data_IF_853094457969
#
_entry.id   IF_853094457969
#
_cell.length_a   1.000
_cell.length_b   1.000
_cell.length_c   1.000
_cell.angle_alpha   90.00
_cell.angle_beta   90.00
_cell.angle_gamma   90.00
#
_symmetry.space_group_name_H-M   'P 1'
#
loop_
_entity.id
_entity.type
_entity.pdbx_description
1 polymer ?
#
# COMPACT_ATOMS: atom_id res chain seq x y z
N UNK A 1 -60.18 71.30 70.17
CA UNK A 1 -58.61 70.72 70.40
C UNK A 1 -58.77 69.58 69.20
N UNK A 2 -57.78 69.83 67.89
CA UNK A 2 -57.79 68.56 67.21
C UNK A 2 -56.47 68.19 67.57
N UNK A 3 -56.57 66.64 67.62
CA UNK A 3 -55.28 66.05 66.97
C UNK A 3 -55.27 65.81 66.04
N UNK A 4 -53.98 65.88 65.68
CA UNK A 4 -53.34 65.36 64.09
C UNK A 4 -52.94 64.02 64.26
N UNK A 5 -53.04 63.53 63.25
CA UNK A 5 -52.63 61.72 63.09
C UNK A 5 -51.82 61.97 61.93
N UNK A 6 -50.60 61.73 62.09
CA UNK A 6 -49.61 61.29 60.93
C UNK A 6 -49.57 60.36 60.67
N UNK A 7 -49.76 59.91 59.68
CA UNK A 7 -49.60 58.82 58.63
C UNK A 7 -48.34 58.53 58.18
N UNK A 8 -47.74 57.42 58.46
CA UNK A 8 -46.24 57.37 57.78
C UNK A 8 -46.67 56.12 56.76
N UNK A 9 -46.17 56.32 55.35
CA UNK A 9 -46.14 55.51 54.14
C UNK A 9 -45.18 55.11 54.24
N UNK A 10 -44.62 53.82 54.71
CA UNK A 10 -44.18 52.89 54.35
C UNK A 10 -43.67 52.14 53.18
N UNK A 11 -42.64 52.65 52.21
CA UNK A 11 -42.63 52.06 50.59
C UNK A 11 -41.42 51.16 50.79
N UNK A 12 -41.81 49.77 50.14
CA UNK A 12 -41.20 48.81 50.30
C UNK A 12 -40.35 48.93 48.85
N UNK A 13 -39.20 48.57 48.70
CA UNK A 13 -38.39 48.60 47.45
C UNK A 13 -38.48 47.24 47.04
N UNK A 14 -39.25 46.67 46.21
CA UNK A 14 -38.94 45.27 45.74
C UNK A 14 -37.81 45.12 45.06
N UNK A 15 -36.46 44.45 44.75
CA UNK A 15 -35.69 43.60 44.52
C UNK A 15 -36.16 42.81 43.65
N UNK A 16 -36.24 43.66 41.65
CA UNK A 16 -36.24 42.53 40.90
C UNK A 16 -34.90 41.66 40.58
N UNK A 17 -34.99 40.24 41.20
CA UNK A 17 -33.72 39.31 40.72
C UNK A 17 -33.69 38.80 39.37
N UNK A 18 -32.79 39.51 38.16
CA UNK A 18 -33.07 39.55 36.98
C UNK A 18 -32.39 37.86 37.05
N UNK A 19 -33.03 37.05 36.51
CA UNK A 19 -32.56 35.30 35.71
C UNK A 19 -31.18 35.55 35.29
N UNK A 20 -29.94 35.18 35.64
CA UNK A 20 -28.83 34.64 35.01
C UNK A 20 -28.85 33.75 33.86
N UNK A 21 -28.72 33.95 33.24
CA UNK A 21 -28.82 33.49 31.68
C UNK A 21 -27.12 32.52 32.12
N UNK A 22 -27.27 30.99 32.30
CA UNK A 22 -26.07 30.27 32.40
C UNK A 22 -25.52 30.32 30.86
N UNK A 23 -24.95 30.87 30.45
CA UNK A 23 -24.15 30.39 29.22
C UNK A 23 -23.30 28.99 29.71
N UNK A 24 -23.64 28.09 28.61
CA UNK A 24 -23.13 26.63 29.06
C UNK A 24 -21.57 27.26 28.38
N UNK A 25 -20.46 26.57 28.57
CA UNK A 25 -19.48 26.39 28.09
C UNK A 25 -19.46 25.48 26.62
N UNK A 26 -19.09 26.02 25.72
CA UNK A 26 -18.55 25.18 24.72
C UNK A 26 -17.76 23.81 25.04
N UNK A 27 -18.23 22.55 25.37
CA UNK A 27 -17.87 21.23 25.19
C UNK A 27 -17.26 20.85 23.86
N UNK A 28 -15.81 21.08 24.38
CA UNK A 28 -15.02 20.51 23.52
C UNK A 28 -14.70 19.56 23.76
N UNK A 29 -15.09 18.90 22.47
CA UNK A 29 -14.64 17.17 21.96
C UNK A 29 -13.18 17.15 21.98
N UNK A 30 -12.49 16.63 22.87
CA UNK A 30 -11.28 16.12 22.84
C UNK A 30 -11.04 15.07 22.09
N UNK A 31 -11.96 14.77 20.72
CA UNK A 31 -11.82 13.04 20.08
C UNK A 31 -9.88 13.06 20.43
N UNK A 32 -9.29 12.06 20.30
CA UNK A 32 -7.89 11.65 20.61
C UNK A 32 -7.73 11.95 19.42
N UNK A 33 -5.98 12.65 19.15
CA UNK A 33 -5.73 13.37 17.79
C UNK A 33 -5.55 11.48 17.21
N UNK A 34 -6.05 11.51 15.58
CA UNK A 34 -6.39 11.09 14.70
C UNK A 34 -4.97 10.22 14.38
N UNK A 35 -5.03 8.62 14.41
CA UNK A 35 -3.77 7.83 14.65
C UNK A 35 -2.48 8.53 13.33
N UNK A 36 -1.55 8.55 13.33
CA UNK A 36 -0.73 8.68 12.16
C UNK A 36 -1.02 7.81 11.05
N UNK A 37 -1.33 8.29 9.93
CA UNK A 37 -1.57 6.83 8.90
C UNK A 37 -0.28 6.12 8.55
N UNK A 38 0.13 5.00 9.00
CA UNK A 38 1.61 4.21 8.84
C UNK A 38 1.50 2.84 7.44
N UNK A 39 2.02 2.73 6.22
CA UNK A 39 1.65 2.07 5.39
C UNK A 39 3.25 1.26 5.37
N UNK A 40 3.12 -0.13 5.52
CA UNK A 40 3.94 -1.14 6.06
C UNK A 40 4.18 -1.99 4.74
N UNK A 41 5.19 -2.31 4.53
CA UNK A 41 5.47 -3.50 3.56
C UNK A 41 4.66 -4.65 3.85
N UNK A 42 4.13 -5.48 2.81
CA UNK A 42 3.20 -6.07 2.77
C UNK A 42 1.83 -6.28 2.82
N UNK A 43 1.34 -4.55 3.47
CA UNK A 43 -0.04 -4.08 4.09
C UNK A 43 -0.89 -4.36 2.18
N UNK A 44 -2.04 -4.63 2.12
CA UNK A 44 -3.02 -4.72 1.74
C UNK A 44 -3.36 -2.74 1.23
N UNK A 45 -3.47 -2.64 -0.37
CA UNK A 45 -3.59 -2.04 -0.61
C UNK A 45 -5.10 -1.83 -1.60
N UNK A 46 -6.34 -1.31 -1.67
CA UNK A 46 -7.30 -0.98 -2.65
C UNK A 46 -6.96 -0.12 -3.24
N UNK A 47 -7.54 -0.27 -5.03
CA UNK A 47 -7.60 0.49 -5.74
C UNK A 47 -8.64 0.81 -6.11
N UNK A 48 -9.30 2.08 -6.00
CA UNK A 48 -10.75 1.83 -6.23
C UNK A 48 -10.95 2.09 -7.52
N UNK A 49 -12.11 1.02 -7.49
CA UNK A 49 -12.85 0.33 -8.53
C UNK A 49 -11.75 -0.47 -9.61
N UNK A 50 -10.74 -0.97 -9.59
CA UNK A 50 -9.50 -2.29 -9.95
C UNK A 50 -9.24 -3.12 -9.19
N UNK A 51 -9.50 -3.32 -7.83
CA UNK A 51 -9.27 -4.03 -6.47
C UNK A 51 -7.87 -4.37 -5.74
N UNK A 52 -7.77 -4.83 -5.56
CA UNK A 52 -7.16 -4.90 -4.38
C UNK A 52 -5.25 -5.80 -4.48
N UNK A 53 -4.16 -4.98 -4.17
CA UNK A 53 -2.98 -5.88 -4.27
C UNK A 53 -2.37 -5.70 -2.82
N UNK A 54 -0.43 -5.86 -2.60
CA UNK A 54 0.04 -6.01 -1.74
C UNK A 54 1.39 -4.48 -2.28
N UNK A 55 1.61 -4.33 -1.06
CA UNK A 55 2.81 -3.45 -0.96
C UNK A 55 3.97 -3.81 -0.97
N UNK A 56 5.01 -3.73 -1.97
CA UNK A 56 6.18 -4.62 -2.52
C UNK A 56 7.57 -4.24 -1.23
N UNK A 57 7.60 -2.01 -1.70
CA UNK A 57 8.80 -1.95 -1.44
C UNK A 57 8.12 -0.36 -0.61
N UNK A 58 8.68 0.02 0.44
CA UNK A 58 8.47 1.51 0.86
C UNK A 58 9.45 2.46 0.44
N UNK A 59 9.82 2.89 -0.65
CA UNK A 59 10.88 3.91 -0.87
C UNK A 59 10.16 4.93 0.06
N UNK A 60 11.22 5.54 1.73
CA UNK A 60 10.90 6.40 2.30
C UNK A 60 11.65 7.65 1.47
N UNK A 61 12.95 7.46 1.00
CA UNK A 61 13.04 8.77 0.72
C UNK A 61 12.08 9.50 -0.37
N UNK A 62 11.69 8.91 -1.28
CA UNK A 62 10.79 9.43 -2.49
C UNK A 62 9.30 9.89 -2.27
N UNK A 63 8.69 8.93 -0.92
CA UNK A 63 7.64 9.05 -0.17
C UNK A 63 6.36 8.32 -0.92
N UNK A 64 7.29 6.98 -1.49
CA UNK A 64 6.42 6.46 -2.04
C UNK A 64 5.91 4.43 -2.13
N UNK A 65 5.60 3.82 -2.15
CA UNK A 65 5.72 2.25 -2.22
C UNK A 65 5.29 1.54 -3.63
N UNK A 66 5.73 0.72 -3.73
CA UNK A 66 6.19 0.22 -4.93
C UNK A 66 4.60 -1.11 -4.45
N UNK A 67 4.05 -1.49 -5.83
CA UNK A 67 3.20 -2.67 -5.85
C UNK A 67 2.81 -3.15 -7.27
N UNK A 68 2.18 -3.98 -7.77
CA UNK A 68 2.16 -4.45 -9.54
C UNK A 68 1.63 -2.95 -10.09
N UNK A 69 1.73 -2.93 -11.78
CA UNK A 69 1.66 -2.37 -12.51
C UNK A 69 0.35 -2.58 -12.85
N UNK A 70 -0.29 -3.54 -12.87
CA UNK A 70 -1.13 -4.31 -13.79
C UNK A 70 -2.73 -3.76 -12.05
N UNK A 71 -2.04 -3.37 -11.07
CA UNK A 71 -3.21 -3.16 -10.05
C UNK A 71 -3.99 -1.70 -10.15
N UNK A 72 -3.48 -0.72 -11.12
CA UNK A 72 -4.51 0.75 -11.23
C UNK A 72 -3.76 1.19 -12.65
N UNK A 73 -4.75 2.24 -13.34
CA UNK A 73 -4.19 3.13 -13.98
C UNK A 73 -3.66 4.50 -13.36
N UNK A 74 -2.90 5.24 -14.74
CA UNK A 74 -2.59 6.31 -14.17
C UNK A 74 -3.78 7.31 -13.35
N UNK A 75 -3.25 7.55 -12.15
CA UNK A 75 -4.14 9.11 -11.28
C UNK A 75 -5.51 7.97 -10.45
N UNK A 76 -5.44 6.96 -10.50
CA UNK A 76 -6.14 5.86 -9.89
C UNK A 76 -5.99 6.29 -8.15
N UNK A 77 -6.87 6.26 -7.30
CA UNK A 77 -6.88 6.37 -5.99
C UNK A 77 -6.42 5.49 -5.27
N UNK A 78 -4.93 5.69 -4.24
CA UNK A 78 -4.84 3.38 -3.94
C UNK A 78 -4.84 4.10 -1.97
N UNK A 79 -5.92 2.89 -1.87
CA UNK A 79 -5.97 3.42 -0.09
C UNK A 79 -5.21 2.20 0.46
N UNK A 80 -5.01 2.52 1.85
CA UNK A 80 -4.39 1.06 2.94
C UNK A 80 -5.49 1.82 3.94
N UNK A 81 -5.92 0.77 4.34
CA UNK A 81 -6.62 0.78 6.15
C UNK A 81 -5.87 0.14 7.17
N UNK A 82 -5.86 1.02 8.33
CA UNK A 82 -5.22 0.26 8.95
C UNK A 82 -5.85 0.55 10.31
N UNK A 83 -6.16 0.06 11.94
CA UNK A 83 -6.69 0.32 12.93
C UNK A 83 -6.53 1.81 13.10
N UNK A 84 -8.26 2.34 13.29
CA UNK A 84 -7.71 3.84 13.59
C UNK A 84 -7.07 4.86 12.58
N UNK A 85 -6.97 4.18 11.27
CA UNK A 85 -6.58 5.78 10.30
C UNK A 85 -7.19 5.01 8.75
N UNK A 86 -6.61 5.78 7.84
CA UNK A 86 -6.59 5.81 6.15
C UNK A 86 -5.93 6.15 5.89
N UNK A 87 -4.90 5.71 5.17
CA UNK A 87 -3.59 6.43 4.01
C UNK A 87 -4.42 6.16 2.75
N UNK A 88 -3.97 7.03 2.08
CA UNK A 88 -4.53 7.58 0.58
C UNK A 88 -3.51 7.80 0.06
N UNK A 89 -3.18 7.58 -1.66
CA UNK A 89 -2.42 8.66 -2.60
C UNK A 89 -2.87 7.88 -3.55
N UNK A 90 -2.06 8.37 -5.06
CA UNK A 90 -1.95 8.68 -6.12
C UNK A 90 -1.26 7.34 -6.91
N UNK A 91 -2.12 6.60 -7.72
CA UNK A 91 -1.65 5.40 -8.27
C UNK A 91 -0.70 5.73 -9.36
N UNK A 92 0.72 5.47 -9.77
CA UNK A 92 1.22 5.43 -11.31
C UNK A 92 2.00 4.48 -11.76
N UNK A 93 1.27 3.72 -12.83
CA UNK A 93 2.11 2.38 -13.40
C UNK A 93 2.96 2.94 -14.18
N UNK A 94 4.05 1.86 -14.28
CA UNK A 94 5.49 1.81 -14.48
C UNK A 94 5.10 2.66 -16.04
N UNK A 95 5.90 3.43 -17.07
CA UNK A 95 5.92 3.82 -18.23
C UNK A 95 5.42 3.22 -19.07
N UNK A 96 6.56 2.42 -19.00
CA UNK A 96 6.97 0.64 -20.13
C UNK A 96 5.78 -0.40 -19.39
N UNK A 97 5.28 0.05 -18.70
CA UNK A 97 3.51 -1.07 -18.63
C UNK A 97 2.78 -1.11 -19.80
N UNK A 98 2.72 -2.55 -20.20
CA UNK A 98 2.55 -2.90 -21.53
C UNK A 98 1.04 -4.08 -21.08
N UNK A 99 -0.03 -3.66 -21.12
CA UNK A 99 -0.95 -4.37 -20.00
C UNK A 99 -2.12 -5.65 -21.27
N UNK A 100 -1.33 -5.42 -22.16
CA UNK A 100 -1.81 -6.15 -23.23
C UNK A 100 -1.03 -7.92 -23.67
N UNK A 101 0.39 -7.71 -23.44
CA UNK A 101 1.33 -8.49 -23.52
C UNK A 101 1.52 -9.44 -21.62
N UNK A 102 1.40 -9.03 -21.15
CA UNK A 102 1.72 -9.64 -19.29
C UNK A 102 3.42 -9.78 -19.33
N UNK A 103 4.64 -8.94 -20.91
CA UNK A 103 5.37 -9.44 -20.69
C UNK A 103 6.22 -8.10 -20.06
N UNK A 104 5.36 -7.13 -20.08
CA UNK A 104 6.62 -5.40 -20.00
C UNK A 104 6.48 -5.68 -18.24
N UNK A 105 7.17 -4.39 -18.35
CA UNK A 105 7.20 -3.83 -16.25
C UNK A 105 6.38 -3.74 -15.70
N UNK A 106 5.78 -4.56 -15.51
CA UNK A 106 4.18 -4.63 -14.11
C UNK A 106 4.64 -4.33 -13.07
N UNK A 107 5.01 -2.68 -13.00
CA UNK A 107 5.36 -2.37 -11.13
C UNK A 107 5.04 -1.10 -11.49
N UNK A 108 3.94 -0.41 -10.59
CA UNK A 108 3.42 1.08 -9.77
C UNK A 108 4.22 1.46 -8.84
N UNK A 109 4.17 2.44 -8.71
CA UNK A 109 4.37 3.47 -7.41
C UNK A 109 2.96 3.56 -6.81
N UNK A 110 3.26 3.78 -5.39
CA UNK A 110 1.37 4.51 -4.72
C UNK A 110 2.57 5.82 -4.31
N UNK A 111 2.10 7.29 -4.94
CA UNK A 111 2.63 8.50 -3.98
C UNK A 111 1.63 8.46 -3.13
N UNK A 112 2.39 8.54 -2.15
CA UNK A 112 1.40 9.17 -0.95
C UNK A 112 1.15 10.57 -0.23
N UNK A 113 -0.01 10.67 -0.07
CA UNK A 113 -1.04 11.98 0.64
C UNK A 113 0.03 12.65 1.67
N UNK A 114 0.19 13.92 1.88
CA UNK A 114 0.80 14.82 2.64
C UNK A 114 0.69 14.12 4.20
N UNK A 115 1.48 13.85 5.59
CA UNK A 115 1.22 13.05 6.94
C UNK A 115 1.03 11.59 6.25
N UNK A 116 0.90 10.91 5.44
CA UNK A 116 0.85 9.71 5.79
C UNK A 116 2.37 9.39 5.85
N UNK A 117 2.90 8.00 6.52
CA UNK A 117 4.21 7.67 6.74
C UNK A 117 4.29 6.22 6.50
N UNK A 118 5.96 6.15 5.70
CA UNK A 118 6.22 4.97 5.47
C UNK A 118 6.80 4.13 6.42
N UNK A 119 6.27 2.89 6.65
CA UNK A 119 7.02 2.11 7.53
C UNK A 119 8.31 1.16 7.37
N UNK A 120 8.89 0.62 7.92
CA UNK A 120 10.37 -0.33 7.80
C UNK A 120 10.12 -1.13 6.41
N UNK A 121 10.59 -1.63 5.72
CA UNK A 121 10.55 -2.69 4.62
C UNK A 121 11.17 -4.26 5.77
N UNK A 122 10.05 -4.34 6.26
CA UNK A 122 10.41 -5.66 7.68
C UNK A 122 10.18 -6.91 7.21
N UNK A 123 9.95 -7.07 5.98
CA UNK A 123 9.67 -8.57 5.52
C UNK A 123 11.16 -8.80 4.84
N UNK A 124 11.54 -8.05 3.70
CA UNK A 124 12.53 -8.03 2.81
C UNK A 124 13.86 -7.27 3.16
N UNK A 125 13.54 -6.85 4.24
CA UNK A 125 14.72 -5.69 4.70
C UNK A 125 14.68 -4.03 3.48
N UNK A 126 15.61 -3.25 3.78
CA UNK A 126 15.74 -2.09 3.19
C UNK A 126 16.75 -2.32 1.62
N UNK A 127 17.77 -3.24 2.06
CA UNK A 127 18.81 -3.57 1.39
C UNK A 127 17.85 -3.89 -0.02
N UNK A 128 18.47 -3.47 -1.34
CA UNK A 128 17.90 -4.06 -2.90
C UNK A 128 19.52 -4.69 -3.48
N UNK A 129 18.20 -6.12 -3.71
CA UNK A 129 19.55 -6.64 -4.74
C UNK A 129 19.11 -6.79 -5.84
N UNK A 130 20.38 -6.41 -6.92
CA UNK A 130 20.61 -6.48 -8.18
C UNK A 130 20.29 -7.91 -8.99
N UNK A 131 19.03 -7.94 -9.55
CA UNK A 131 18.89 -9.00 -10.57
C UNK A 131 20.05 -9.73 -11.57
N UNK A 132 20.94 -9.25 -11.72
CA UNK A 132 22.29 -9.79 -12.56
C UNK A 132 23.12 -10.23 -11.37
N UNK A 133 22.69 -10.22 -10.10
CA UNK A 133 23.63 -11.16 -9.26
C UNK A 133 22.68 -12.76 -8.86
N UNK A 134 21.43 -13.11 -9.10
CA UNK A 134 20.85 -14.15 -9.38
C UNK A 134 21.24 -15.23 -10.36
N UNK A 135 21.37 -16.59 -9.68
CA UNK A 135 21.61 -17.51 -10.03
C UNK A 135 20.80 -18.75 -10.16
N UNK A 136 20.18 -19.11 -11.13
CA UNK A 136 19.54 -20.38 -11.41
C UNK A 136 19.66 -21.41 -10.59
N UNK A 137 18.52 -21.68 -9.46
CA UNK A 137 18.70 -22.11 -8.30
C UNK A 137 18.99 -21.80 -7.05
N UNK A 138 19.24 -20.42 -7.03
CA UNK A 138 19.09 -19.72 -5.75
C UNK A 138 17.82 -19.64 -4.92
N UNK A 139 17.18 -19.11 -3.49
CA UNK A 139 16.43 -19.39 -3.23
C UNK A 139 15.65 -18.08 -3.44
N UNK A 140 14.32 -18.20 -4.19
CA UNK A 140 13.47 -16.39 -3.99
C UNK A 140 12.57 -16.99 -3.06
N UNK A 141 11.94 -15.46 -2.15
CA UNK A 141 10.84 -15.93 -1.68
C UNK A 141 10.00 -14.59 -2.09
N UNK A 142 8.49 -15.14 -1.44
CA UNK A 142 7.62 -14.13 -1.66
C UNK A 142 6.53 -13.46 -0.69
N UNK A 143 6.10 -13.05 -0.23
CA UNK A 143 5.02 -12.68 0.53
C UNK A 143 3.69 -12.11 0.10
N UNK A 144 2.34 -12.66 0.53
CA UNK A 144 1.47 -12.25 -0.14
C UNK A 144 0.86 -12.01 0.88
N UNK A 145 -0.09 -10.26 0.80
CA UNK A 145 -1.10 -9.53 1.36
C UNK A 145 -2.07 -10.42 2.08
N UNK A 146 -2.53 -10.98 0.83
CA UNK A 146 -3.94 -11.82 0.80
C UNK A 146 -3.70 -13.00 1.72
N UNK A 147 -3.08 -13.74 1.08
CA UNK A 147 -3.02 -14.69 1.18
C UNK A 147 -1.97 -15.23 2.59
N UNK A 148 -1.21 -13.73 3.39
CA UNK A 148 -0.54 -13.61 4.45
C UNK A 148 0.52 -14.69 4.60
N UNK A 149 0.78 -15.17 4.05
CA UNK A 149 1.82 -16.54 3.56
C UNK A 149 3.22 -15.66 2.80
N UNK A 150 4.44 -16.62 3.80
CA UNK A 150 5.80 -16.09 2.87
C UNK A 150 5.78 -17.56 1.95
N UNK A 151 6.04 -17.78 0.88
CA UNK A 151 6.22 -19.01 0.16
C UNK A 151 7.70 -18.45 -0.41
N UNK A 152 8.35 -19.49 -0.42
CA UNK A 152 9.59 -19.65 -1.30
C UNK A 152 10.19 -20.99 -2.48
N UNK A 153 10.62 -20.54 -3.41
CA UNK A 153 11.10 -21.28 -4.63
C UNK A 153 12.67 -21.07 -5.20
N UNK A 154 12.78 -21.67 -6.41
CA UNK A 154 13.79 -21.36 -7.07
C UNK A 154 14.09 -20.55 -7.71
N UNK A 155 14.69 -19.80 -8.44
CA UNK A 155 15.18 -18.70 -9.20
C UNK A 155 15.21 -19.43 -10.47
N UNK A 156 14.59 -19.28 -11.46
CA UNK A 156 14.83 -19.83 -13.12
C UNK A 156 15.23 -19.16 -13.93
N UNK A 157 15.40 -17.76 -14.01
CA UNK A 157 16.00 -17.09 -15.18
C UNK A 157 15.54 -15.91 -14.95
N UNK A 158 15.80 -14.79 -15.99
CA UNK A 158 15.06 -13.13 -15.93
C UNK A 158 14.74 -13.08 -17.52
N UNK A 159 13.92 -12.41 -18.09
CA UNK A 159 14.30 -11.68 -19.25
C UNK A 159 13.42 -10.76 -19.26
N UNK A 160 14.44 -9.39 -19.70
CA UNK A 160 14.38 -8.03 -19.59
C UNK A 160 14.21 -8.02 -18.02
N UNK A 161 13.31 -6.78 -17.31
CA UNK A 161 12.76 -6.41 -16.20
C UNK A 161 11.89 -7.54 -15.24
N UNK A 162 11.45 -9.05 -16.10
CA UNK A 162 10.68 -9.88 -15.40
C UNK A 162 11.76 -10.64 -15.34
N UNK A 163 11.33 -11.32 -13.64
CA UNK A 163 11.75 -12.50 -13.21
C UNK A 163 11.30 -13.77 -12.71
N UNK A 164 11.72 -14.81 -13.17
CA UNK A 164 11.15 -16.08 -12.75
C UNK A 164 11.57 -17.10 -12.16
N UNK A 165 10.69 -17.43 -11.20
CA UNK A 165 10.97 -18.88 -10.35
C UNK A 165 10.11 -20.09 -10.17
N UNK A 166 10.24 -21.13 -9.73
CA UNK A 166 9.47 -22.00 -9.64
C UNK A 166 9.36 -22.31 -8.18
N UNK A 167 8.09 -22.51 -7.69
CA UNK A 167 7.57 -22.63 -6.30
C UNK A 167 6.11 -22.70 -6.11
N UNK A 168 5.57 -22.09 -4.97
CA UNK A 168 4.41 -22.11 -4.59
C UNK A 168 3.83 -20.84 -5.34
N UNK A 169 2.71 -20.71 -6.25
CA UNK A 169 1.92 -19.32 -6.78
C UNK A 169 0.89 -18.61 -5.23
N UNK A 170 1.20 -17.14 -5.90
CA UNK A 170 0.17 -16.44 -4.55
C UNK A 170 -1.26 -16.99 -5.57
N UNK A 171 -1.96 -15.73 -4.87
CA UNK A 171 -3.85 -15.48 -4.75
C UNK A 171 -4.03 -14.39 -5.35
N UNK A 172 -5.05 -14.10 -6.22
CA UNK A 172 -5.69 -12.60 -6.15
C UNK A 172 -5.53 -11.68 -4.82
N UNK A 173 -4.55 -11.02 -5.04
CA UNK A 173 -4.34 -9.91 -4.25
C UNK A 173 -2.87 -9.98 -3.60
N UNK A 174 -2.43 -10.92 -3.60
CA UNK A 174 -0.92 -11.09 -3.54
C UNK A 174 -0.01 -10.37 -4.60
N UNK A 175 -0.68 -10.27 -5.50
CA UNK A 175 0.20 -9.36 -6.22
C UNK A 175 0.92 -8.22 -5.86
N UNK A 176 1.48 -7.26 -6.21
CA UNK A 176 2.61 -6.31 -5.60
C UNK A 176 3.18 -6.58 -4.29
N UNK A 177 3.22 -8.13 -4.22
CA UNK A 177 3.78 -8.54 -2.75
C UNK A 177 5.44 -8.44 -3.28
N UNK A 178 6.27 -8.21 -1.96
CA UNK A 178 7.76 -8.06 -1.76
C UNK A 178 8.02 -9.60 -2.38
N UNK A 179 9.32 -9.51 -3.52
CA UNK A 179 9.92 -10.85 -3.41
C UNK A 179 11.49 -10.36 -2.97
N UNK A 180 11.93 -11.12 -2.69
CA UNK A 180 13.20 -11.03 -2.08
C UNK A 180 14.21 -12.11 -1.89
N UNK A 181 15.77 -12.00 -1.54
CA UNK A 181 16.62 -13.02 -1.39
C UNK A 181 16.69 -13.10 -0.03
N UNK A 182 16.55 -13.96 1.08
CA UNK A 182 16.90 -14.30 2.43
C UNK A 182 18.08 -13.93 2.96
N UNK A 183 18.20 -13.05 3.60
CA UNK A 183 19.74 -12.68 4.38
C UNK A 183 19.98 -11.75 3.06
N UNK A 184 19.66 -10.94 2.27
CA UNK A 184 20.03 -9.78 1.09
C UNK A 184 19.15 -8.84 0.92
N UNK A 185 17.77 -9.23 0.66
CA UNK A 185 17.22 -8.05 0.63
C UNK A 185 16.21 -8.29 -0.37
N UNK A 186 15.34 -6.75 -0.73
CA UNK A 186 14.17 -6.69 -2.38
C UNK A 186 15.06 -6.55 -3.68
N UNK A 187 14.19 -8.07 -4.22
CA UNK A 187 14.23 -7.75 -5.19
C UNK A 187 13.56 -7.61 -6.99
N UNK A 188 12.65 -7.89 -6.57
CA UNK A 188 10.84 -6.86 -7.53
C UNK A 188 9.84 -7.35 -6.83
N UNK A 189 8.89 -6.92 -7.34
CA UNK A 189 7.63 -6.76 -6.82
C UNK A 189 6.66 -8.08 -7.84
N UNK A 190 6.01 -8.52 -6.96
CA UNK A 190 5.03 -9.68 -7.60
C UNK A 190 3.84 -9.62 -8.94
N UNK A 191 4.14 -10.52 -9.78
CA UNK A 191 3.21 -9.88 -10.60
C UNK A 191 1.90 -10.91 -11.32
N UNK A 192 2.44 -12.39 -10.77
CA UNK A 192 1.37 -13.17 -10.99
C UNK A 192 2.14 -14.73 -10.75
N UNK A 193 1.96 -15.48 -12.39
CA UNK A 193 2.42 -16.85 -13.13
C UNK A 193 2.02 -16.56 -14.36
N UNK A 194 3.48 -16.70 -15.23
CA UNK A 194 3.30 -17.40 -16.33
C UNK A 194 3.34 -18.94 -16.54
N UNK A 195 3.06 -18.97 -18.04
CA UNK A 195 2.56 -20.33 -18.56
C UNK A 195 4.20 -20.54 -19.12
N UNK A 196 4.67 -21.85 -18.70
CA UNK A 196 6.12 -22.33 -18.86
C UNK A 196 5.67 -23.41 -19.87
N UNK A 197 6.61 -23.64 -21.28
CA UNK A 197 6.69 -24.20 -22.26
C UNK A 197 8.00 -25.42 -22.31
N UNK A 198 8.55 -26.38 -21.66
CA UNK A 198 9.89 -26.99 -21.73
C UNK A 198 9.52 -27.19 -23.07
N UNK A 199 11.01 -26.99 -23.14
CA UNK A 199 11.79 -28.03 -24.99
C UNK A 199 11.35 -29.20 -25.19
N UNK A 200 10.56 -30.04 -24.19
CA UNK A 200 9.87 -31.29 -24.79
C UNK A 200 8.09 -31.31 -24.50
N UNK A 201 7.93 -29.31 -24.67
CA UNK A 201 6.35 -29.56 -24.44
C UNK A 201 6.27 -29.87 -23.64
N UNK A 202 6.28 -29.77 -22.30
CA UNK A 202 6.09 -29.94 -21.13
C UNK A 202 5.29 -28.84 -20.76
N UNK A 203 4.32 -28.67 -19.95
CA UNK A 203 3.48 -27.48 -19.60
C UNK A 203 3.90 -27.12 -18.20
N UNK A 204 3.97 -25.96 -17.93
CA UNK A 204 4.50 -25.63 -16.51
C UNK A 204 4.25 -23.96 -16.12
N UNK A 205 4.21 -23.79 -14.71
CA UNK A 205 4.05 -22.22 -14.48
C UNK A 205 5.17 -22.13 -13.74
N UNK A 206 5.31 -20.89 -13.78
CA UNK A 206 6.64 -20.23 -13.08
C UNK A 206 5.94 -19.17 -12.66
N UNK A 207 6.38 -18.75 -11.09
CA UNK A 207 5.96 -17.18 -10.67
C UNK A 207 6.93 -16.49 -11.81
N UNK A 208 6.22 -15.11 -11.35
CA UNK A 208 6.68 -14.24 -12.13
C UNK A 208 6.78 -12.53 -10.96
N UNK A 209 7.44 -11.79 -11.21
CA UNK A 209 8.11 -10.73 -10.79
C UNK A 209 8.02 -9.61 -11.53
N UNK A 210 8.97 -8.15 -11.55
CA UNK A 210 9.24 -7.27 -12.34
C UNK A 210 9.68 -6.77 -11.65
N UNK A 211 10.91 -6.15 -11.93
CA UNK A 211 11.92 -5.10 -10.89
C UNK A 211 11.24 -3.90 -11.36
N UNK A 212 11.56 -3.13 -10.32
CA UNK A 212 11.43 -1.17 -10.54
C UNK A 212 12.14 -0.70 -11.12
N UNK A 213 12.01 -0.86 -12.52
CA UNK A 213 12.98 0.08 -13.39
C UNK A 213 12.35 0.54 -14.66
N UNK A 214 13.12 0.78 -15.77
CA UNK A 214 12.71 1.14 -17.03
C UNK A 214 13.69 0.53 -18.05
N UNK A 215 13.94 -0.62 -17.66
CA UNK A 215 14.73 -0.99 -18.63
C UNK A 215 13.82 -2.24 -19.88
N UNK A 216 14.61 -2.32 -20.89
CA UNK A 216 13.82 -2.81 -22.23
C UNK A 216 12.81 -3.52 -21.85
N UNK A 217 11.62 -3.69 -22.49
CA UNK A 217 10.88 -4.00 -22.53
C UNK A 217 10.75 -6.15 -23.71
N UNK A 218 10.89 -6.71 -23.28
CA UNK A 218 11.28 -8.25 -23.80
C UNK A 218 9.79 -8.72 -24.73
N UNK A 219 9.40 -9.40 -25.60
CA UNK A 219 8.52 -10.33 -26.57
C UNK A 219 8.28 -11.33 -26.00
N UNK A 220 6.91 -11.41 -26.03
CA UNK A 220 6.39 -12.86 -25.51
C UNK A 220 7.03 -13.98 -25.92
N UNK A 221 7.61 -13.83 -27.04
CA UNK A 221 8.39 -14.94 -27.65
C UNK A 221 9.72 -15.11 -27.32
N UNK A 222 10.75 -14.10 -27.07
CA UNK A 222 11.52 -14.08 -26.29
C UNK A 222 11.39 -14.79 -24.68
N UNK A 223 10.61 -14.40 -24.37
CA UNK A 223 10.15 -14.86 -22.55
C UNK A 223 9.69 -16.13 -22.61
N UNK A 224 9.47 -16.69 -24.00
CA UNK A 224 8.71 -18.32 -24.06
C UNK A 224 10.18 -19.22 -24.42
N UNK A 225 10.92 -18.77 -25.29
CA UNK A 225 12.59 -19.09 -24.98
C UNK A 225 13.52 -19.48 -24.39
N UNK A 226 13.20 -18.29 -22.86
CA UNK A 226 13.78 -18.92 -21.41
C UNK A 226 13.41 -19.51 -20.94
N UNK A 227 11.88 -19.75 -21.20
CA UNK A 227 11.35 -20.68 -20.15
C UNK A 227 11.14 -22.16 -20.43
N UNK A 228 11.80 -22.50 -21.91
CA UNK A 228 11.50 -23.52 -23.09
C UNK A 228 12.72 -24.11 -22.11
#
# INVERSE_FOLDING_TARGET
MLRRICLSTSTALALAATPGFAVAAPVVNDAPPAATPVVNQGDLVDVVGKGRCTIAFNDRGQNVSYTAGHCGEEGDRAIVMGEGFRASGTFHPSSAMNADEGTANDWGVIRWADGVKLGKNAISGDAVVAPSLMRSGDPVCVYGGTSKKTTCGSFAGAIGNNLYWDGPSGKPGDSGGPVWVEGKGFLSVYTGVSLAVGSKGEEGRLNRSSVPDNGPQVSPEEELELLA
#
